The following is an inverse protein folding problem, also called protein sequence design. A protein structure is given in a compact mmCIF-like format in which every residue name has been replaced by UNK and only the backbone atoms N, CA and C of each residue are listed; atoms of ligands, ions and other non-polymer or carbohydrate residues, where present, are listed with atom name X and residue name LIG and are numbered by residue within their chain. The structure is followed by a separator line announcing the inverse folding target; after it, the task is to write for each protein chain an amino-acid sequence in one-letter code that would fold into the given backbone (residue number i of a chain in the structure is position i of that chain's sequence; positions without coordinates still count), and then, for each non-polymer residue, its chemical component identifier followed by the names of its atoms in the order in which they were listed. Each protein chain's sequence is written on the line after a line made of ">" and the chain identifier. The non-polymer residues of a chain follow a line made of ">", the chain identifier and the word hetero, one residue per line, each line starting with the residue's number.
data_IF_009780231885
#
_entry.id   IF_009780231885
#
_cell.length_a   1.000
_cell.length_b   1.000
_cell.length_c   1.000
_cell.angle_alpha   90.00
_cell.angle_beta   90.00
_cell.angle_gamma   90.00
#
_symmetry.space_group_name_H-M   'P 1'
#
loop_
_entity.id
_entity.type
_entity.pdbx_description
1 polymer ?
#
# COMPACT_ATOMS: atom_id res chain seq x y z
N UNK A 1 -8.85 -5.91 7.43
CA UNK A 1 -7.83 -7.34 8.11
C UNK A 1 -8.41 -7.95 9.30
N UNK A 2 -8.28 -7.21 10.27
CA UNK A 2 -8.70 -7.34 11.69
C UNK A 2 -9.90 -8.18 11.60
N UNK A 3 -10.93 -7.84 10.96
CA UNK A 3 -12.13 -8.96 11.26
C UNK A 3 -11.75 -10.55 10.74
N UNK A 4 -10.62 -10.44 9.68
CA UNK A 4 -10.70 -12.02 8.57
C UNK A 4 -10.00 -12.66 9.43
N UNK A 5 -8.75 -11.96 10.27
CA UNK A 5 -7.27 -12.73 10.77
C UNK A 5 -7.66 -12.64 11.95
N UNK A 6 -7.61 -13.55 12.90
CA UNK A 6 -7.85 -13.53 14.43
C UNK A 6 -6.12 -13.01 14.83
N UNK A 7 -5.09 -13.34 14.63
CA UNK A 7 -3.55 -13.00 15.04
C UNK A 7 -3.78 -11.56 14.79
N UNK A 8 -4.28 -11.37 13.81
CA UNK A 8 -4.46 -9.42 13.72
C UNK A 8 -5.04 -8.77 14.42
N UNK A 9 -6.86 -9.46 14.31
CA UNK A 9 -7.71 -8.73 14.79
C UNK A 9 -7.16 -8.93 16.75
N UNK A 10 -6.71 -9.81 17.24
CA UNK A 10 -6.18 -9.98 18.66
C UNK A 10 -4.81 -9.56 18.94
N UNK A 11 -4.34 -8.51 17.92
CA UNK A 11 -3.20 -8.39 17.99
C UNK A 11 -2.15 -9.26 18.20
N UNK A 12 -1.84 -10.20 17.95
CA UNK A 12 -1.02 -11.33 17.86
C UNK A 12 0.26 -11.14 17.26
N UNK A 13 -0.26 -10.56 16.00
CA UNK A 13 0.91 -10.26 15.06
C UNK A 13 0.46 -9.05 14.58
N UNK A 14 1.54 -8.31 14.71
CA UNK A 14 2.05 -6.29 14.65
C UNK A 14 1.76 -6.82 12.45
N UNK A 15 2.59 -7.28 12.11
CA UNK A 15 2.85 -7.47 10.91
C UNK A 15 2.43 -8.27 10.23
N UNK A 16 1.79 -8.72 9.04
CA UNK A 16 1.70 -10.07 8.70
C UNK A 16 2.31 -11.15 8.14
N UNK A 17 4.03 -10.87 8.10
CA UNK A 17 4.94 -11.01 7.82
C UNK A 17 5.70 -11.77 8.96
N UNK A 18 5.18 -11.76 10.26
CA UNK A 18 5.54 -12.42 11.55
C UNK A 18 4.58 -13.56 11.54
N UNK A 19 3.56 -13.99 10.77
CA UNK A 19 2.64 -14.86 10.72
C UNK A 19 3.90 -15.98 9.96
N UNK A 20 3.54 -17.72 10.70
CA UNK A 20 4.05 -18.77 9.87
C UNK A 20 3.44 -18.59 8.47
N UNK A 21 2.20 -18.38 7.97
CA UNK A 21 1.47 -18.60 7.04
C UNK A 21 1.76 -17.48 5.76
N UNK A 22 2.76 -16.60 6.11
CA UNK A 22 3.16 -15.83 5.44
C UNK A 22 3.52 -16.05 4.02
N UNK A 23 3.34 -15.61 2.76
CA UNK A 23 2.25 -14.95 2.76
C UNK A 23 1.11 -15.56 2.22
N UNK A 24 -0.06 -15.64 3.16
CA UNK A 24 -1.38 -16.72 3.47
C UNK A 24 -1.97 -16.03 2.13
N UNK A 25 -2.92 -17.18 1.60
CA UNK A 25 -3.64 -17.29 0.32
C UNK A 25 -4.60 -15.22 0.63
N UNK A 26 -5.17 -15.25 1.63
CA UNK A 26 -6.21 -13.92 1.40
C UNK A 26 -4.92 -12.57 1.39
N UNK A 27 -3.70 -12.54 1.64
CA UNK A 27 -2.41 -11.34 1.42
C UNK A 27 -2.50 -11.48 -0.24
N UNK A 28 -2.15 -12.81 -0.57
CA UNK A 28 -1.87 -12.97 -2.22
C UNK A 28 -3.02 -12.11 -2.80
N UNK A 29 -4.33 -12.97 -2.46
CA UNK A 29 -5.70 -12.37 -3.24
C UNK A 29 -5.51 -10.58 -3.46
N UNK A 30 -5.20 -10.02 -1.83
CA UNK A 30 -5.19 -8.98 -1.74
C UNK A 30 -4.14 -8.11 -3.03
N UNK A 31 -2.94 -8.36 -3.13
CA UNK A 31 -1.78 -8.18 -3.72
C UNK A 31 -1.99 -8.10 -4.75
N UNK A 32 -2.15 -9.36 -5.55
CA UNK A 32 -2.99 -9.74 -6.60
C UNK A 32 -3.50 -8.37 -7.36
N UNK A 33 -5.13 -8.41 -6.92
CA UNK A 33 -5.30 -7.04 -6.94
C UNK A 33 -4.77 -5.72 -6.85
N UNK A 34 -4.11 -5.60 -6.06
CA UNK A 34 -3.40 -4.03 -6.06
C UNK A 34 -2.45 -4.01 -6.86
N UNK A 35 -1.88 -4.65 -7.42
CA UNK A 35 -0.73 -4.95 -8.36
C UNK A 35 -1.42 -4.53 -9.66
N UNK A 36 -2.72 -5.51 -10.14
CA UNK A 36 -3.19 -4.99 -11.35
C UNK A 36 -3.63 -3.80 -11.63
N UNK A 37 -4.41 -3.43 -10.18
CA UNK A 37 -5.41 -2.04 -10.29
C UNK A 37 -4.58 -0.43 -10.04
N UNK A 38 -2.92 -0.91 -9.10
CA UNK A 38 -3.12 0.06 -8.46
C UNK A 38 -1.16 0.85 -8.69
N UNK A 39 -1.00 -0.13 -9.26
CA UNK A 39 0.58 -0.58 -9.10
C UNK A 39 1.63 -0.34 -7.77
N UNK A 40 1.48 -1.22 -7.06
CA UNK A 40 1.63 -1.48 -5.96
C UNK A 40 1.23 -2.97 -5.18
N UNK A 41 1.90 -3.65 -4.16
CA UNK A 41 2.19 -4.54 -3.87
C UNK A 41 2.19 -4.72 -2.39
N UNK A 42 1.43 -5.04 -1.71
CA UNK A 42 0.93 -5.10 -0.11
C UNK A 42 2.44 -6.01 0.34
N UNK A 43 2.76 -7.26 -0.59
CA UNK A 43 3.90 -7.97 0.24
C UNK A 43 5.29 -7.25 -0.41
N UNK A 44 5.37 -6.73 -1.25
CA UNK A 44 6.63 -6.00 -1.59
C UNK A 44 6.66 -5.14 -0.37
N UNK A 45 5.68 -4.41 0.31
CA UNK A 45 5.86 -3.20 0.64
C UNK A 45 5.81 -4.28 2.44
N UNK A 46 5.54 -5.26 2.71
CA UNK A 46 5.56 -5.87 4.13
C UNK A 46 7.15 -6.47 4.42
N UNK A 47 7.30 -7.53 2.84
CA UNK A 47 9.18 -7.69 2.69
C UNK A 47 10.46 -6.36 2.74
N UNK A 48 9.85 -5.31 2.05
CA UNK A 48 11.11 -4.20 2.31
C UNK A 48 10.39 -3.78 4.30
N UNK A 49 9.63 -4.02 4.83
CA UNK A 49 9.85 -3.53 5.87
C UNK A 49 10.16 -4.34 7.20
N UNK A 50 10.37 -5.75 6.77
CA UNK A 50 10.54 -6.86 7.14
C UNK A 50 12.37 -6.60 7.53
N UNK A 51 12.49 -6.48 5.86
CA UNK A 51 13.96 -6.67 5.58
C UNK A 51 14.99 -4.97 5.97
N UNK A 52 14.39 -3.73 6.08
CA UNK A 52 14.67 -2.59 5.84
C UNK A 52 14.47 -1.63 7.18
N UNK A 53 13.29 -2.25 7.30
CA UNK A 53 12.21 -1.31 8.40
C UNK A 53 11.58 -0.25 7.74
N UNK A 54 10.56 0.08 8.93
CA UNK A 54 9.58 1.10 8.94
C UNK A 54 9.86 2.31 8.36
N UNK A 55 11.15 2.94 8.81
CA UNK A 55 11.72 4.18 8.25
C UNK A 55 11.88 4.19 6.86
N UNK A 56 12.85 3.25 6.16
CA UNK A 56 13.12 3.29 5.49
C UNK A 56 12.21 2.91 4.08
N UNK A 57 11.30 2.20 5.04
CA UNK A 57 10.17 2.37 4.18
C UNK A 57 9.00 3.40 3.27
N UNK A 58 9.18 4.12 4.92
CA UNK A 58 8.47 5.26 4.85
C UNK A 58 9.02 6.81 3.79
N UNK A 59 10.43 6.43 3.82
CA UNK A 59 11.36 7.03 2.88
C UNK A 59 10.93 7.48 1.28
N UNK A 60 11.08 5.86 1.23
CA UNK A 60 10.92 5.40 -0.52
C UNK A 60 9.40 5.62 -0.85
N UNK A 61 8.42 5.31 -0.43
CA UNK A 61 7.09 5.63 -0.15
C UNK A 61 6.88 6.87 -0.71
N UNK A 62 7.43 7.52 0.82
CA UNK A 62 6.64 9.53 0.17
C UNK A 62 7.91 9.90 -0.93
N UNK A 63 9.54 9.91 -1.54
CA UNK A 63 9.74 10.00 -2.69
C UNK A 63 8.81 9.36 -4.01
N UNK A 64 8.46 7.89 -3.99
CA UNK A 64 7.49 7.14 -4.50
C UNK A 64 6.40 7.91 -5.38
N UNK A 65 5.38 8.84 -4.12
CA UNK A 65 4.07 9.08 -4.33
C UNK A 65 4.32 10.85 -4.23
N UNK A 66 5.26 11.39 -3.63
CA UNK A 66 5.11 12.93 -4.28
C UNK A 66 5.23 13.30 -5.35
N UNK A 67 4.39 13.98 -5.84
CA UNK A 67 3.91 14.69 -7.36
C UNK A 67 5.30 15.24 -7.75
N UNK A 68 5.86 15.01 -8.73
CA UNK A 68 7.67 16.18 -9.21
C UNK A 68 7.25 17.23 -9.79
N UNK A 69 5.68 17.75 -9.56
CA UNK A 69 5.50 19.04 -10.40
C UNK A 69 5.43 20.49 -8.83
N UNK A 70 4.57 19.81 -8.41
CA UNK A 70 4.00 20.54 -6.96
C UNK A 70 4.46 20.40 -5.66
N UNK A 71 5.27 18.78 -5.59
CA UNK A 71 5.72 18.16 -3.97
C UNK A 71 4.26 17.93 -3.51
N UNK A 72 3.11 18.21 -3.81
CA UNK A 72 2.29 17.55 -3.32
C UNK A 72 2.01 15.92 -3.46
N UNK A 73 0.76 15.30 -2.84
CA UNK A 73 0.45 13.97 -3.32
C UNK A 73 -0.19 13.30 -4.39
N UNK A 74 0.85 12.07 -4.62
CA UNK A 74 -0.18 11.21 -5.92
C UNK A 74 -0.61 10.04 -5.06
N UNK A 75 -2.09 10.02 -5.83
CA UNK A 75 -3.28 9.06 -5.32
C UNK A 75 -2.48 7.73 -5.65
N UNK A 76 -2.63 6.21 -4.83
CA UNK A 76 -1.80 5.20 -5.96
C UNK A 76 -3.59 4.55 -6.15
N UNK A 77 -4.62 4.92 -5.75
CA UNK A 77 -5.67 4.68 -6.36
C UNK A 77 -6.18 5.27 -8.10
N UNK A 78 -6.05 6.62 -8.25
CA UNK A 78 -6.14 7.05 -9.49
C UNK A 78 -4.72 7.53 -10.15
N UNK A 79 -3.30 6.87 -10.00
CA UNK A 79 -2.26 7.64 -10.40
C UNK A 79 -2.26 9.00 -10.55
N UNK A 80 -2.89 9.69 -9.89
CA UNK A 80 -3.44 11.29 -10.16
C UNK A 80 -2.57 12.26 -9.03
N UNK A 81 -2.19 13.17 -9.24
CA UNK A 81 -2.00 14.25 -8.34
C UNK A 81 -3.39 14.86 -7.86
N UNK A 82 -3.05 14.78 -6.36
CA UNK A 82 -4.71 15.42 -5.56
C UNK A 82 -4.58 16.70 -5.70
N UNK A 83 -3.76 17.57 -5.93
CA UNK A 83 -3.40 19.17 -5.73
C UNK A 83 -3.67 19.50 -7.77
N UNK A 84 -2.68 19.31 -8.66
CA UNK A 84 -2.56 19.16 -10.00
C UNK A 84 -3.69 18.61 -10.61
N UNK A 85 -4.48 17.20 -10.65
CA UNK A 85 -5.27 16.71 -11.41
C UNK A 85 -6.48 16.30 -10.41
N UNK A 86 -7.05 17.42 -9.75
CA UNK A 86 -7.91 17.32 -9.13
C UNK A 86 -9.90 17.57 -9.88
N UNK A 87 -9.20 18.48 -10.91
CA UNK A 87 -10.34 18.07 -11.89
C UNK A 87 -10.74 16.98 -12.26
N UNK A 88 -9.55 16.11 -12.92
CA UNK A 88 -9.76 14.84 -13.06
C UNK A 88 -9.94 14.00 -12.48
N UNK A 89 -9.70 13.84 -11.31
CA UNK A 89 -10.15 13.31 -10.44
C UNK A 89 -11.56 13.12 -9.83
N UNK A 90 -12.22 14.26 -10.19
CA UNK A 90 -13.35 14.63 -10.01
C UNK A 90 -14.26 13.79 -11.03
N UNK A 91 -13.60 14.02 -12.28
CA UNK A 91 -14.54 13.49 -13.33
C UNK A 91 -14.79 12.24 -13.41
N UNK A 92 -13.33 11.35 -13.29
CA UNK A 92 -13.08 9.77 -13.18
C UNK A 92 -14.20 8.68 -12.02
N UNK A 93 -15.38 9.97 -11.20
CA UNK A 93 -16.08 9.42 -10.23
C UNK A 93 -17.56 8.80 -11.08
N UNK A 94 -17.66 9.44 -12.15
CA UNK A 94 -18.49 8.71 -13.35
C UNK A 94 -18.46 7.51 -13.66
#
# INVERSE_FOLDING_TARGET
>A
MAHICSLVGEGKVRFCYECEDYPCKRLKSLDKRYRTKYNMSMIENLDMIKEKGMKAFLEKEEKKWTCPTCGGITCCHAGLCLECDIDKLIRKKK
#
